data_IF_763995915630
#
_entry.id   IF_763995915630
#
_cell.length_a   1.000
_cell.length_b   1.000
_cell.length_c   1.000
_cell.angle_alpha   90.00
_cell.angle_beta   90.00
_cell.angle_gamma   90.00
#
_symmetry.space_group_name_H-M   'P 1'
#
loop_
_entity.id
_entity.type
_entity.pdbx_description
1 polymer ?
#
# COMPACT_ATOMS: atom_id res chain seq x y z
N UNK A 1 8.95 -9.82 17.21
CA UNK A 1 8.51 -9.25 15.99
C UNK A 1 8.58 -7.50 15.59
N UNK A 2 8.42 -6.47 15.61
CA UNK A 2 7.77 -5.49 15.55
C UNK A 2 7.29 -4.81 13.92
N UNK A 3 6.54 -4.64 13.32
CA UNK A 3 5.92 -4.47 12.38
C UNK A 3 5.79 -3.29 11.60
N UNK A 4 5.93 -2.30 10.78
CA UNK A 4 5.54 -1.00 10.44
C UNK A 4 4.37 -1.22 9.54
N UNK A 5 2.83 -1.21 9.77
CA UNK A 5 2.75 -1.13 8.78
C UNK A 5 2.13 0.60 8.26
N UNK A 6 2.67 0.83 7.29
CA UNK A 6 2.80 2.48 6.36
C UNK A 6 1.66 2.58 5.22
N UNK A 7 1.04 3.76 5.71
CA UNK A 7 0.41 4.22 4.52
C UNK A 7 0.41 5.33 3.54
N UNK A 8 0.35 5.63 2.72
CA UNK A 8 0.77 7.66 2.10
C UNK A 8 -1.26 7.38 1.50
N UNK A 9 -1.67 8.88 1.41
CA UNK A 9 -2.43 9.20 1.07
C UNK A 9 -2.50 10.62 0.71
N UNK A 10 -3.30 10.62 -0.03
CA UNK A 10 -4.65 12.15 -0.32
C UNK A 10 -5.82 11.94 -1.02
N UNK A 11 -6.14 12.70 -0.53
CA UNK A 11 -7.90 13.05 -0.66
C UNK A 11 -8.63 11.53 -0.72
N UNK A 12 -8.19 10.93 0.44
CA UNK A 12 -8.81 9.55 0.13
C UNK A 12 -9.61 9.22 1.42
N UNK A 13 -11.09 10.15 1.93
CA UNK A 13 -11.37 9.78 3.16
C UNK A 13 -12.20 8.09 3.15
N UNK A 14 -12.75 7.60 2.18
CA UNK A 14 -13.76 6.46 2.15
C UNK A 14 -12.68 5.43 2.13
N UNK A 15 -11.79 5.55 2.21
CA UNK A 15 -10.54 4.43 1.71
C UNK A 15 -10.31 4.03 3.26
N UNK A 16 -9.17 5.62 3.89
CA UNK A 16 -8.84 5.04 5.40
C UNK A 16 -9.96 5.20 5.96
N UNK A 17 -11.06 5.66 5.92
CA UNK A 17 -11.99 5.26 6.91
C UNK A 17 -12.22 4.15 7.12
N UNK A 18 -12.19 2.78 6.14
CA UNK A 18 -12.22 1.66 6.46
C UNK A 18 -10.99 1.20 6.80
N UNK A 19 -9.55 1.01 5.80
CA UNK A 19 -8.41 1.23 6.38
C UNK A 19 -8.43 1.43 7.72
N UNK A 20 -8.43 2.50 8.10
CA UNK A 20 -7.46 2.43 9.63
C UNK A 20 -8.26 1.28 10.91
N UNK A 21 -9.45 1.46 11.08
CA UNK A 21 -10.04 0.16 11.83
C UNK A 21 -9.64 -1.02 11.42
N UNK A 22 -9.47 -1.17 10.30
CA UNK A 22 -9.42 -2.66 9.98
C UNK A 22 -8.17 -2.91 10.00
N UNK A 23 -7.40 -2.00 10.11
CA UNK A 23 -5.44 -2.31 10.50
C UNK A 23 -5.53 -2.69 12.22
N UNK A 24 -6.20 -1.41 12.81
CA UNK A 24 -5.61 -1.16 14.41
C UNK A 24 -6.74 -2.91 14.76
N UNK A 25 -8.04 -3.37 14.14
CA UNK A 25 -8.20 -4.43 14.81
C UNK A 25 -7.54 -5.16 14.35
N UNK A 26 -6.66 -5.64 13.52
CA UNK A 26 -6.03 -6.77 13.34
C UNK A 26 -4.63 -6.89 13.20
N UNK A 27 -3.45 -5.33 13.36
CA UNK A 27 -2.63 -5.79 14.00
C UNK A 27 -2.32 -6.09 15.18
N UNK A 28 -0.81 -6.34 15.29
CA UNK A 28 -0.62 -6.69 17.29
C UNK A 28 0.11 -5.67 17.86
N UNK A 29 -0.85 -5.50 18.99
CA UNK A 29 0.03 -3.72 19.86
C UNK A 29 0.94 -3.66 20.13
N UNK A 30 2.05 -4.50 19.72
CA UNK A 30 3.27 -4.01 19.71
C UNK A 30 3.80 -3.52 18.24
N UNK A 31 3.06 -3.28 16.74
CA UNK A 31 3.29 -3.28 15.83
C UNK A 31 3.03 -1.37 15.76
N UNK A 32 2.70 -0.93 14.65
CA UNK A 32 2.72 0.91 14.31
C UNK A 32 1.81 0.75 13.32
N UNK A 33 1.03 2.12 12.87
CA UNK A 33 0.17 2.27 12.06
C UNK A 33 0.87 3.78 11.93
N UNK A 34 1.87 3.78 10.61
CA UNK A 34 2.42 5.14 10.39
C UNK A 34 1.81 5.38 8.61
N UNK A 35 1.06 6.72 9.02
CA UNK A 35 0.25 7.56 7.73
C UNK A 35 1.16 8.79 7.29
N UNK A 36 1.55 8.61 6.21
CA UNK A 36 2.01 10.34 5.39
C UNK A 36 0.69 10.70 4.65
N UNK A 37 0.62 11.86 4.87
CA UNK A 37 -0.73 12.62 4.30
C UNK A 37 0.07 13.78 3.12
N UNK A 38 -0.36 13.68 2.24
CA UNK A 38 0.03 14.88 0.99
C UNK A 38 -0.83 15.68 1.32
N UNK A 39 -0.90 16.45 2.10
CA UNK A 39 -2.44 17.84 2.04
C UNK A 39 -3.17 17.30 1.88
N UNK A 40 -4.23 16.66 2.61
CA UNK A 40 -5.71 16.18 2.13
C UNK A 40 -6.53 17.09 2.73
N UNK A 41 -7.40 17.45 2.41
CA UNK A 41 -8.91 18.03 2.56
C UNK A 41 -9.66 18.01 4.10
N UNK A 42 -10.33 18.56 4.46
CA UNK A 42 -10.94 18.74 5.75
C UNK A 42 -11.72 16.87 6.08
N UNK A 43 -12.03 16.58 4.97
CA UNK A 43 -13.20 15.12 5.08
C UNK A 43 -11.93 14.06 5.79
N UNK A 44 -11.09 14.09 5.09
CA UNK A 44 -9.84 13.20 5.05
C UNK A 44 -9.01 13.21 6.15
N UNK A 45 -9.04 14.68 6.59
CA UNK A 45 -8.43 14.86 7.64
C UNK A 45 -9.02 14.44 9.41
N UNK A 46 -10.69 14.80 9.22
CA UNK A 46 -11.34 14.47 9.66
C UNK A 46 -11.65 13.13 10.09
N UNK A 47 -11.23 12.12 9.79
CA UNK A 47 -10.82 10.49 9.66
C UNK A 47 -9.74 10.18 10.91
N UNK A 48 -8.41 10.55 10.13
CA UNK A 48 -7.35 10.87 11.10
C UNK A 48 -7.85 11.21 12.80
N UNK A 49 -7.84 12.74 12.46
CA UNK A 49 -8.23 13.23 14.10
C UNK A 49 -9.36 12.04 15.31
N UNK A 50 -10.13 11.63 14.03
CA UNK A 50 -10.62 10.08 15.52
C UNK A 50 -9.70 9.17 16.03
N UNK A 51 -8.32 9.65 15.47
CA UNK A 51 -7.40 8.21 15.51
C UNK A 51 -6.11 8.34 16.48
N UNK A 52 -5.39 9.74 16.03
CA UNK A 52 -4.24 10.08 16.16
C UNK A 52 -4.30 11.05 17.92
N UNK A 53 -5.51 11.32 18.37
CA UNK A 53 -5.17 12.01 19.79
C UNK A 53 -5.87 10.19 21.04
N UNK A 54 -6.00 8.97 20.39
CA UNK A 54 -6.18 7.91 20.91
C UNK A 54 -4.92 7.24 21.56
N UNK A 55 -4.37 7.30 22.42
CA UNK A 55 -3.50 6.73 23.09
C UNK A 55 -3.20 4.95 23.13
N UNK A 56 -4.38 4.66 22.94
CA UNK A 56 -4.57 2.72 22.62
C UNK A 56 -3.88 2.48 21.43
N UNK A 57 -3.88 3.34 20.83
CA UNK A 57 -3.18 2.71 19.43
C UNK A 57 -2.25 3.69 19.40
N UNK A 58 -1.04 3.07 18.57
CA UNK A 58 0.39 3.19 17.88
C UNK A 58 0.19 3.49 16.83
N UNK A 59 -0.02 5.20 16.47
CA UNK A 59 -0.23 5.83 14.91
C UNK A 59 0.00 6.73 15.15
N UNK A 60 0.81 6.93 14.09
CA UNK A 60 2.36 8.38 13.86
C UNK A 60 1.85 8.98 12.75
N UNK A 61 1.27 9.88 12.76
CA UNK A 61 0.66 10.72 11.54
C UNK A 61 1.48 11.64 11.03
N UNK A 62 1.80 12.11 9.98
CA UNK A 62 2.70 13.51 9.20
C UNK A 62 2.37 13.67 7.86
N UNK A 63 2.81 15.09 8.02
CA UNK A 63 2.11 15.85 6.56
C UNK A 63 3.52 16.16 5.56
N UNK A 64 3.38 15.70 4.32
CA UNK A 64 4.16 15.86 3.43
C UNK A 64 3.86 15.62 2.06
N UNK A 65 3.63 17.07 1.47
CA UNK A 65 3.73 17.31 0.02
C UNK A 65 4.73 15.88 -1.10
N UNK A 66 3.61 15.46 -1.82
CA UNK A 66 3.90 14.60 -2.59
C UNK A 66 5.13 15.39 -3.70
N UNK A 67 5.17 16.60 -4.48
CA UNK A 67 6.12 17.16 -4.95
C UNK A 67 6.19 16.51 -6.51
N UNK A 68 5.38 15.17 -6.81
CA UNK A 68 5.44 14.27 -7.90
C UNK A 68 6.47 13.32 -7.90
N UNK A 69 6.79 13.18 -6.25
CA UNK A 69 7.90 12.24 -6.52
C UNK A 69 7.41 10.86 -5.61
N UNK A 70 6.81 10.13 -6.01
CA UNK A 70 6.35 8.90 -5.27
C UNK A 70 7.17 8.14 -4.12
N UNK A 71 8.52 7.91 -4.72
CA UNK A 71 9.47 7.30 -4.16
C UNK A 71 9.78 8.19 -2.90
N UNK A 72 10.54 9.35 -3.26
CA UNK A 72 10.86 10.29 -2.21
C UNK A 72 9.83 10.37 -0.98
N UNK A 73 8.51 10.61 -1.69
CA UNK A 73 7.16 10.22 -0.31
C UNK A 73 7.40 8.69 0.41
N UNK A 74 7.46 8.17 -0.30
CA UNK A 74 7.38 6.60 -0.02
C UNK A 74 8.87 6.38 1.49
N UNK A 75 10.36 6.87 0.81
CA UNK A 75 11.16 7.02 1.44
C UNK A 75 11.45 7.74 2.75
N UNK A 76 10.63 9.02 2.91
CA UNK A 76 9.99 10.15 3.55
C UNK A 76 9.25 8.94 5.09
N UNK A 77 8.35 8.31 4.66
CA UNK A 77 7.39 7.26 5.55
C UNK A 77 8.31 6.20 5.78
N UNK A 78 9.28 5.81 5.15
CA UNK A 78 10.37 4.64 5.65
C UNK A 78 10.76 4.62 6.77
N UNK A 79 11.75 6.48 6.87
CA UNK A 79 12.30 7.36 7.74
C UNK A 79 11.30 7.17 9.28
N UNK A 80 9.59 7.35 8.69
CA UNK A 80 9.10 7.43 10.39
C UNK A 80 8.97 5.95 10.79
N UNK A 81 8.83 4.87 10.46
CA UNK A 81 9.03 3.49 10.61
C UNK A 81 10.38 3.47 11.43
N UNK A 82 9.35 2.36 12.27
CA UNK A 82 10.70 1.71 13.65
C UNK A 82 10.39 0.09 13.79
N UNK A 83 9.61 -0.36 12.79
CA UNK A 83 9.62 -1.87 12.83
C UNK A 83 10.60 -2.49 12.05
N UNK A 84 11.23 -4.25 12.12
CA UNK A 84 12.33 -4.59 11.78
C UNK A 84 11.85 -4.73 10.25
N UNK A 85 10.63 -4.99 10.06
CA UNK A 85 9.81 -4.94 8.30
C UNK A 85 8.90 -3.50 8.33
N UNK A 86 8.51 -2.78 6.99
CA UNK A 86 7.51 -2.12 6.63
C UNK A 86 6.71 -3.31 5.86
N UNK A 87 5.75 -3.34 5.94
CA UNK A 87 4.13 -3.10 4.76
C UNK A 87 3.30 -2.11 4.88
N UNK A 88 4.00 -1.67 3.65
CA UNK A 88 3.45 -0.86 2.96
C UNK A 88 2.12 -0.94 1.72
N UNK A 89 1.23 -0.42 2.40
CA UNK A 89 -0.55 -0.43 1.83
C UNK A 89 -0.62 1.26 1.43
N UNK A 90 -1.31 0.80 -0.17
CA UNK A 90 -1.93 2.37 -0.62
C UNK A 90 -3.28 2.51 0.38
N UNK A 91 -3.82 3.82 0.23
CA UNK A 91 -5.33 3.72 1.04
C UNK A 91 -6.36 3.38 0.41
N UNK A 92 -5.95 2.94 -0.58
CA UNK A 92 -7.06 2.10 -1.50
C UNK A 92 -6.67 0.61 -1.39
N UNK A 93 -6.00 0.33 -0.95
CA UNK A 93 -6.01 -1.35 -0.95
C UNK A 93 -6.40 -1.91 0.96
N UNK A 94 -7.32 -2.71 0.82
CA UNK A 94 -7.48 -3.64 1.84
C UNK A 94 -6.73 -5.13 1.86
N UNK A 95 -5.81 -5.23 2.90
CA UNK A 95 -5.43 -6.91 3.00
C UNK A 95 -6.47 -7.71 3.72
N UNK A 96 -6.35 -8.96 2.56
CA UNK A 96 -6.95 -10.05 3.48
C UNK A 96 -6.54 -10.18 5.02
N UNK A 97 -7.57 -10.56 6.03
CA UNK A 97 -7.12 -10.95 7.37
C UNK A 97 -6.33 -11.60 7.76
N UNK A 98 -6.43 -13.01 6.52
CA UNK A 98 -5.50 -14.20 6.71
C UNK A 98 -3.76 -13.40 6.82
N UNK A 99 -3.86 -12.70 5.36
CA UNK A 99 -2.12 -12.32 5.03
C UNK A 99 -1.69 -11.36 6.42
N UNK A 100 -2.65 -10.54 7.41
CA UNK A 100 -2.02 -9.59 8.75
C UNK A 100 -2.01 -10.56 9.55
N UNK A 101 -2.99 -11.87 9.83
CA UNK A 101 -2.89 -12.98 10.64
C UNK A 101 -1.36 -13.70 10.66
N UNK A 102 -1.10 -14.54 9.77
CA UNK A 102 0.11 -14.71 9.08
C UNK A 102 1.30 -14.08 8.90
N UNK A 103 1.22 -12.92 8.50
CA UNK A 103 2.39 -12.30 7.94
C UNK A 103 3.93 -12.55 8.60
N UNK A 104 3.64 -11.90 10.29
CA UNK A 104 4.63 -12.60 10.95
C UNK A 104 5.27 -13.48 10.98
N UNK A 105 4.53 -14.37 11.53
CA UNK A 105 5.10 -16.23 11.67
C UNK A 105 5.93 -16.32 10.24
N UNK A 106 5.19 -15.85 8.72
CA UNK A 106 5.96 -16.33 7.63
C UNK A 106 7.46 -15.51 7.36
N UNK A 107 7.27 -13.94 8.14
CA UNK A 107 8.81 -13.20 7.95
C UNK A 107 9.86 -14.34 9.32
N UNK A 108 9.15 -14.33 10.56
CA UNK A 108 10.11 -14.79 10.89
C UNK A 108 10.67 -16.65 10.79
N UNK A 109 9.51 -17.28 10.02
CA UNK A 109 10.15 -18.97 9.26
C UNK A 109 11.18 -18.39 8.07
N UNK A 110 11.30 -16.97 7.59
CA UNK A 110 11.74 -16.31 6.15
C UNK A 110 13.04 -15.52 6.82
N UNK A 111 14.03 -15.84 8.06
CA UNK A 111 14.86 -14.85 8.44
C UNK A 111 15.64 -13.90 7.19
N UNK A 112 16.07 -14.35 6.18
CA UNK A 112 16.72 -13.93 4.93
C UNK A 112 16.28 -13.56 4.38
N UNK A 113 14.99 -13.17 3.79
CA UNK A 113 14.00 -12.62 2.94
C UNK A 113 13.85 -10.62 3.41
N UNK A 114 14.80 -10.34 2.19
CA UNK A 114 14.50 -8.43 2.78
C UNK A 114 13.04 -8.05 2.15
N UNK A 115 12.49 -8.84 1.04
CA UNK A 115 11.40 -8.21 0.60
C UNK A 115 10.22 -9.69 -0.18
N UNK A 116 9.39 -9.65 0.42
CA UNK A 116 7.85 -10.24 -0.15
C UNK A 116 7.04 -9.53 -1.04
N UNK A 117 6.69 -10.03 -2.11
CA UNK A 117 5.65 -9.47 -3.43
C UNK A 117 4.60 -10.34 -2.93
N UNK A 118 3.75 -9.34 -2.55
CA UNK A 118 2.16 -9.39 -2.36
C UNK A 118 1.51 -9.19 -3.66
N UNK A 119 0.57 -10.78 -3.79
CA UNK A 119 -0.24 -10.82 -5.02
C UNK A 119 -1.30 -9.94 -4.41
N UNK A 120 -2.17 -8.80 -5.50
CA UNK A 120 -2.99 -7.77 -5.79
C UNK A 120 -4.45 -8.54 -6.34
N UNK A 121 -5.60 -8.29 -5.64
CA UNK A 121 -6.93 -8.66 -6.68
C UNK A 121 -7.21 -7.44 -6.71
N UNK A 122 -7.21 -6.95 -8.37
CA UNK A 122 -7.66 -5.66 -8.71
C UNK A 122 -8.94 -6.08 -9.09
N UNK A 123 -10.20 -5.23 -8.80
CA UNK A 123 -11.35 -4.91 -9.22
C UNK A 123 -11.92 -3.42 -9.87
N UNK A 124 -12.91 -2.91 -10.79
CA UNK A 124 -12.31 -2.05 -11.41
C UNK A 124 -14.04 -1.82 -12.33
N UNK A 125 -14.55 -1.02 -11.16
CA UNK A 125 -16.48 -0.71 -11.46
C UNK A 125 -16.29 -0.03 -12.55
N UNK A 126 -17.15 -0.59 -13.60
CA UNK A 126 -17.34 0.27 -14.84
C UNK A 126 -16.35 -0.05 -16.18
N UNK A 127 -15.60 -0.92 -15.81
CA UNK A 127 -14.76 -1.74 -16.91
C UNK A 127 -15.41 -2.32 -17.91
N UNK A 128 -15.20 -1.94 -19.25
CA UNK A 128 -15.73 -2.60 -20.36
C UNK A 128 -14.64 -3.60 -21.13
N UNK A 129 -15.00 -3.97 -22.03
CA UNK A 129 -14.11 -4.78 -22.92
C UNK A 129 -13.22 -3.66 -23.92
N UNK A 130 -13.84 -2.69 -24.38
CA UNK A 130 -13.03 -1.49 -24.78
C UNK A 130 -12.22 -1.16 -23.84
N UNK A 131 -12.20 -0.80 -22.51
CA UNK A 131 -11.21 -0.31 -21.81
C UNK A 131 -9.84 -1.51 -21.87
N UNK A 132 -10.33 -2.83 -21.46
CA UNK A 132 -9.46 -3.91 -21.15
C UNK A 132 -8.83 -3.98 -22.70
N UNK A 133 -8.88 -3.90 -23.65
CA UNK A 133 -8.66 -3.77 -24.84
C UNK A 133 -7.59 -2.91 -25.08
N UNK A 134 -7.92 -1.52 -24.91
CA UNK A 134 -6.62 -0.07 -24.69
C UNK A 134 -5.88 -0.44 -23.80
N UNK A 135 -6.03 -0.62 -22.50
CA UNK A 135 -5.00 -1.11 -21.75
C UNK A 135 -4.30 -2.55 -21.51
N UNK A 136 -4.14 -3.15 -22.82
CA UNK A 136 -4.41 -4.84 -22.96
C UNK A 136 -4.24 -5.24 -21.22
N UNK A 137 -5.10 -4.99 -20.83
CA UNK A 137 -5.63 -5.91 -19.26
C UNK A 137 -6.17 -7.12 -19.50
N UNK A 138 -5.89 -7.82 -19.01
CA UNK A 138 -6.20 -9.40 -18.70
C UNK A 138 -8.02 -9.38 -17.53
N UNK A 139 -9.02 -10.02 -17.74
CA UNK A 139 -9.87 -9.89 -17.14
C UNK A 139 -10.12 -11.57 -16.86
N UNK A 140 -10.39 -11.71 -15.69
CA UNK A 140 -10.46 -13.38 -15.48
C UNK A 140 -12.10 -13.55 -14.60
N UNK A 141 -12.34 -14.84 -14.82
CA UNK A 141 -13.30 -15.93 -14.48
C UNK A 141 -14.27 -14.81 -13.33
N UNK A 142 -13.74 -14.37 -12.53
CA UNK A 142 -14.16 -13.61 -11.22
C UNK A 142 -14.04 -12.07 -11.30
N UNK A 143 -13.77 -11.55 -12.44
CA UNK A 143 -13.47 -10.42 -12.68
C UNK A 143 -12.18 -9.62 -12.36
N UNK A 144 -11.09 -10.19 -11.84
CA UNK A 144 -10.14 -9.77 -11.63
C UNK A 144 -9.05 -9.46 -12.21
N UNK A 145 -8.61 -8.02 -12.52
CA UNK A 145 -7.91 -7.65 -13.74
C UNK A 145 -5.92 -7.96 -13.25
N UNK A 146 -5.50 -8.41 -14.24
CA UNK A 146 -4.19 -9.40 -14.23
C UNK A 146 -3.76 -9.82 -13.01
N UNK A 147 -4.52 -10.48 -12.44
CA UNK A 147 -3.91 -11.58 -11.68
C UNK A 147 -3.22 -12.60 -11.99
N UNK A 148 -2.29 -12.72 -10.88
CA UNK A 148 -1.73 -12.25 -9.38
C UNK A 148 -1.21 -10.54 -9.46
N UNK A 149 -0.77 -9.80 -9.92
CA UNK A 149 -0.12 -8.87 -10.24
C UNK A 149 0.65 -8.28 -8.91
N UNK A 150 1.58 -8.76 -8.36
CA UNK A 150 2.41 -9.10 -7.22
C UNK A 150 3.22 -7.69 -7.33
N UNK A 151 3.12 -7.10 -5.80
CA UNK A 151 2.94 -5.93 -5.36
C UNK A 151 4.70 -6.17 -4.20
N UNK A 152 5.84 -4.74 -4.74
CA UNK A 152 6.72 -4.76 -3.64
C UNK A 152 6.25 -4.10 -2.43
N UNK A 153 5.39 -5.00 -1.53
CA UNK A 153 4.43 -4.54 -0.37
C UNK A 153 5.51 -4.56 1.13
N UNK A 154 6.12 -5.72 1.49
CA UNK A 154 6.32 -6.27 2.73
C UNK A 154 7.86 -6.07 2.51
N UNK A 155 9.26 -5.26 3.10
CA UNK A 155 10.36 -5.35 3.03
C UNK A 155 11.24 -4.85 4.51
N UNK A 156 12.04 -5.27 4.75
CA UNK A 156 13.11 -5.18 5.79
C UNK A 156 12.94 -3.85 6.07
N UNK A 157 12.96 -3.15 6.99
CA UNK A 157 13.36 -2.19 7.35
C UNK A 157 14.98 -1.22 7.40
N UNK A 158 15.63 -1.70 6.07
CA UNK A 158 17.04 -1.39 6.31
C UNK A 158 17.29 0.37 5.62
N UNK A 159 18.28 1.01 5.58
CA UNK A 159 18.88 2.24 5.26
C UNK A 159 19.00 2.05 3.50
N UNK A 160 20.01 0.82 3.18
CA UNK A 160 20.11 0.41 1.95
C UNK A 160 18.80 -0.14 1.03
N UNK A 161 17.53 -0.67 1.43
CA UNK A 161 16.12 -0.69 1.04
C UNK A 161 15.77 0.88 0.73
N UNK A 162 15.63 1.00 -0.45
CA UNK A 162 14.81 2.00 -0.68
C UNK A 162 14.21 2.30 -1.81
N UNK A 163 13.03 3.44 -1.69
CA UNK A 163 12.11 3.68 -3.44
C UNK A 163 13.15 4.20 -4.20
N UNK A 164 12.76 3.77 -5.51
CA UNK A 164 13.88 4.99 -6.75
C UNK A 164 12.23 4.73 -7.96
N UNK A 165 12.40 5.66 -8.43
CA UNK A 165 12.11 6.54 -9.58
C UNK A 165 10.79 7.14 -9.14
N UNK A 166 10.27 8.31 -9.30
CA UNK A 166 9.12 9.47 -9.39
C UNK A 166 7.80 9.01 -9.91
N UNK A 167 7.78 8.09 -10.53
CA UNK A 167 6.52 7.32 -11.00
C UNK A 167 7.17 6.16 -11.24
N UNK A 168 6.07 5.12 -11.52
CA UNK A 168 6.30 3.56 -10.99
C UNK A 168 7.24 3.12 -10.49
N UNK A 169 7.16 3.48 -8.97
CA UNK A 169 8.29 3.57 -8.04
C UNK A 169 8.54 1.95 -7.82
N UNK A 170 9.84 1.71 -7.64
CA UNK A 170 10.34 0.22 -7.31
C UNK A 170 11.32 0.76 -6.38
N UNK A 171 11.51 -0.47 -5.44
CA UNK A 171 11.93 -0.61 -4.18
C UNK A 171 13.17 -1.46 -4.75
N UNK A 172 14.21 -0.78 -4.17
CA UNK A 172 16.06 -1.00 -4.73
C UNK A 172 16.58 -1.72 -3.15
N UNK A 173 17.79 -2.33 -3.39
CA UNK A 173 18.66 -2.71 -2.39
C UNK A 173 18.32 -3.92 -1.40
N UNK A 174 17.02 -4.67 -1.84
CA UNK A 174 16.71 -5.61 -1.34
C UNK A 174 17.73 -6.97 -1.90
N UNK A 175 18.60 -8.10 -1.22
CA UNK A 175 19.91 -9.26 -1.50
C UNK A 175 18.45 -10.19 -1.94
N UNK A 176 17.21 -10.56 -1.34
CA UNK A 176 17.00 -11.95 -1.53
C UNK A 176 15.17 -11.10 -1.27
N UNK A 177 14.55 -12.00 -2.28
CA UNK A 177 12.95 -11.45 -2.20
C UNK A 177 12.39 -12.86 -2.77
N UNK A 178 11.11 -12.96 -2.82
CA UNK A 178 10.42 -14.02 -2.55
C UNK A 178 8.83 -13.44 -3.23
N UNK A 179 8.07 -14.30 -3.66
CA UNK A 179 6.56 -13.78 -3.55
C UNK A 179 5.72 -14.53 -2.51
N UNK A 180 4.70 -14.12 -2.09
CA UNK A 180 3.40 -14.58 -1.07
C UNK A 180 3.06 -16.06 -2.11
N UNK A 181 2.31 -16.48 -1.18
CA UNK A 181 1.25 -17.45 -2.56
C UNK A 181 0.77 -17.18 -2.97
N UNK A 182 0.49 -17.18 -4.57
CA UNK A 182 -0.77 -16.48 -5.70
C UNK A 182 -1.91 -17.24 -4.88
N UNK A 183 -2.69 -16.97 -4.11
CA UNK A 183 -4.01 -17.23 -3.10
C UNK A 183 -4.69 -16.41 -2.68
N UNK A 184 -6.04 -15.80 -3.10
CA UNK A 184 -6.51 -14.88 -2.10
C UNK A 184 -6.59 -14.40 -1.38
N UNK A 185 -6.22 -15.29 0.12
CA UNK A 185 -5.64 -15.40 1.26
C UNK A 185 -4.53 -14.58 1.73
N UNK A 186 -3.96 -14.50 0.83
CA UNK A 186 -2.58 -13.63 0.80
C UNK A 186 -2.36 -12.26 0.14
N UNK A 187 -3.28 -11.93 -0.36
CA UNK A 187 -3.69 -10.68 -1.40
C UNK A 187 -3.73 -9.39 -0.46
N UNK A 188 -3.59 -8.85 -1.28
CA UNK A 188 -4.04 -6.99 -1.41
C UNK A 188 -5.95 -6.74 -2.28
N UNK A 189 -6.54 -6.70 -1.71
CA UNK A 189 -7.70 -6.10 -2.56
C UNK A 189 -7.84 -4.77 -2.64
N UNK A 190 -7.72 -4.23 -3.99
CA UNK A 190 -7.88 -3.22 -4.83
C UNK A 190 -8.54 -2.36 -5.64
N UNK A 191 -9.59 -2.07 -4.68
CA UNK A 191 -11.16 -1.83 -5.73
C UNK A 191 -11.38 -0.26 -6.49
N UNK A 192 -11.28 0.01 -7.43
CA UNK A 192 -11.21 1.06 -8.32
C UNK A 192 -12.73 1.22 -9.22
N UNK A 193 -12.97 2.72 -9.78
CA UNK A 193 -13.84 3.12 -10.67
C UNK A 193 -13.04 3.82 -11.76
N UNK A 194 -13.54 3.44 -12.94
CA UNK A 194 -13.34 3.79 -14.33
C UNK A 194 -12.75 4.71 -14.14
N UNK A 195 -13.41 5.97 -13.53
CA UNK A 195 -13.11 7.49 -13.51
C UNK A 195 -12.18 7.38 -12.78
N UNK A 196 -11.74 7.05 -11.63
CA UNK A 196 -10.10 7.07 -10.78
C UNK A 196 -9.12 6.49 -11.63
N UNK A 197 -9.55 5.40 -12.06
CA UNK A 197 -8.64 4.61 -13.24
C UNK A 197 -8.16 5.66 -13.94
N UNK A 198 -9.23 6.54 -15.05
CA UNK A 198 -8.54 7.45 -16.21
C UNK A 198 -7.75 8.43 -15.76
N UNK A 199 -8.33 9.32 -14.65
CA UNK A 199 -7.27 10.21 -13.94
C UNK A 199 -6.17 9.60 -13.49
N UNK A 200 -6.33 8.75 -13.04
CA UNK A 200 -4.68 8.44 -12.64
C UNK A 200 -4.13 8.24 -13.74
N UNK A 201 -4.01 7.55 -15.08
CA UNK A 201 -3.54 7.82 -15.84
C UNK A 201 -2.89 8.93 -16.61
N UNK A 202 -4.07 9.93 -16.44
CA UNK A 202 -3.99 11.03 -17.16
C UNK A 202 -2.62 11.80 -16.19
N UNK A 203 -2.47 11.77 -14.86
CA UNK A 203 -1.41 12.29 -14.07
C UNK A 203 -0.42 11.94 -14.25
N UNK A 204 -0.07 10.35 -14.19
CA UNK A 204 1.14 9.74 -14.42
C UNK A 204 1.30 10.63 -15.96
N UNK A 205 0.77 10.21 -16.93
CA UNK A 205 1.29 11.13 -18.30
C UNK A 205 1.44 12.31 -18.23
N UNK A 206 1.31 12.76 -17.25
CA UNK A 206 2.04 14.50 -16.94
C UNK A 206 3.20 14.33 -16.29
N UNK A 207 3.47 13.71 -15.42
CA UNK A 207 4.73 13.39 -14.62
C UNK A 207 5.85 13.04 -15.58
N UNK A 208 5.92 12.13 -16.23
CA UNK A 208 6.67 11.21 -17.04
C UNK A 208 7.08 12.14 -18.55
N UNK A 209 6.09 13.27 -18.66
CA UNK A 209 6.56 13.93 -20.00
C UNK A 209 7.00 15.60 -18.89
N UNK A 210 7.48 15.85 -17.94
CA UNK A 210 8.37 16.64 -16.84
C UNK A 210 9.61 16.05 -16.68
#
# INVERSE_FOLDING_TARGET
>A
MKLSYAVTTHNEYREIAKLIPFLLNNMSMEDELVIIDDHSDYKTWRVFDTYIHNDAYNIKFFERSLYNDFAAHKNFMNEKCTGEYIFNIDADEIPHENLITNIKPLIEANPTVDLFWVPRVNTVDGLTDEHSKKWHWRVDEKGWVNWPDPQQRIYRNAKHIKWERAVHERLTGAKVDTALPFEEEWSLYHHKNIDKQEKQNELYGKIIRT
#
